data_IF_011493224536
#
_entry.id   IF_011493224536
#
_cell.length_a   1.000
_cell.length_b   1.000
_cell.length_c   1.000
_cell.angle_alpha   90.00
_cell.angle_beta   90.00
_cell.angle_gamma   90.00
#
_symmetry.space_group_name_H-M   'P 1'
#
loop_
_entity.id
_entity.type
_entity.pdbx_description
1 polymer ?
#
# COMPACT_ATOMS: atom_id res chain seq x y z
N UNK A 1 -26.93 -10.69 -4.88
CA UNK A 1 -26.44 -12.02 -3.91
C UNK A 1 -24.56 -11.41 -4.04
N UNK A 2 -24.18 -11.21 -2.68
CA UNK A 2 -22.83 -11.47 -3.22
C UNK A 2 -22.23 -12.48 -3.76
N UNK A 3 -21.05 -12.32 -4.50
CA UNK A 3 -20.30 -13.87 -4.70
C UNK A 3 -19.32 -14.15 -3.76
N UNK A 4 -18.99 -15.51 -3.94
CA UNK A 4 -18.31 -16.60 -3.04
C UNK A 4 -16.91 -15.83 -2.93
N UNK A 5 -16.41 -14.52 -3.44
CA UNK A 5 -15.10 -14.03 -3.84
C UNK A 5 -15.74 -13.04 -2.52
N UNK A 6 -16.42 -12.62 -2.47
CA UNK A 6 -16.92 -10.92 -2.08
C UNK A 6 -17.00 -11.46 -0.29
N UNK A 7 -17.54 -12.14 -0.45
CA UNK A 7 -18.15 -13.01 1.16
C UNK A 7 -16.70 -13.50 1.66
N UNK A 8 -15.71 -14.01 1.12
CA UNK A 8 -14.40 -13.89 1.72
C UNK A 8 -13.58 -12.88 1.88
N UNK A 9 -13.88 -11.93 0.96
CA UNK A 9 -13.49 -10.37 1.28
C UNK A 9 -13.55 -10.01 2.56
N UNK A 10 -15.10 -9.50 2.46
CA UNK A 10 -15.73 -9.16 3.84
C UNK A 10 -14.87 -9.84 5.13
N UNK A 11 -15.11 -11.23 5.00
CA UNK A 11 -14.48 -12.23 5.97
C UNK A 11 -13.40 -11.39 6.87
N UNK A 12 -12.33 -11.56 5.95
CA UNK A 12 -11.11 -11.52 6.06
C UNK A 12 -10.93 -9.21 6.54
N UNK A 13 -11.56 -8.77 5.96
CA UNK A 13 -11.79 -7.37 6.15
C UNK A 13 -12.20 -7.52 7.65
N UNK A 14 -13.47 -8.08 8.17
CA UNK A 14 -14.19 -8.03 9.61
C UNK A 14 -12.62 -8.68 10.64
N UNK A 15 -11.91 -9.69 10.34
CA UNK A 15 -10.88 -10.32 11.37
C UNK A 15 -10.13 -9.38 11.63
N UNK A 16 -9.64 -8.09 10.92
CA UNK A 16 -8.94 -7.35 11.32
C UNK A 16 -9.75 -5.72 11.43
N UNK A 17 -10.91 -5.57 11.43
CA UNK A 17 -11.10 -4.20 11.20
C UNK A 17 -12.72 -4.22 11.67
N UNK A 18 -13.12 -5.90 12.32
CA UNK A 18 -14.13 -6.10 13.28
C UNK A 18 -15.39 -6.66 12.48
N UNK A 19 -16.71 -6.80 13.54
CA UNK A 19 -17.93 -6.74 12.73
C UNK A 19 -18.60 -5.41 11.51
N UNK A 20 -18.23 -6.07 10.55
CA UNK A 20 -19.05 -4.81 9.65
C UNK A 20 -19.76 -5.00 8.76
N UNK A 21 -20.52 -6.27 9.06
CA UNK A 21 -22.01 -6.71 8.60
C UNK A 21 -23.36 -6.48 9.32
N UNK A 22 -22.42 -5.60 10.73
CA UNK A 22 -23.56 -6.10 11.99
C UNK A 22 -23.64 -4.64 12.40
N UNK A 23 -22.48 -3.70 11.81
CA UNK A 23 -22.57 -2.12 12.27
C UNK A 23 -23.42 -1.44 11.47
N UNK A 24 -24.86 -0.77 12.89
CA UNK A 24 -25.79 -0.01 12.72
C UNK A 24 -25.00 1.37 12.13
N UNK A 25 -26.53 2.00 11.07
CA UNK A 25 -26.35 3.30 10.37
C UNK A 25 -25.63 4.28 11.52
N UNK A 26 -26.49 4.51 13.02
CA UNK A 26 -25.92 5.22 13.97
C UNK A 26 -24.70 4.70 14.27
N UNK A 27 -24.16 3.98 14.31
CA UNK A 27 -23.02 3.46 14.92
C UNK A 27 -21.65 4.04 14.05
N UNK A 28 -21.63 4.72 12.74
CA UNK A 28 -20.66 4.41 11.69
C UNK A 28 -19.87 5.53 12.19
N UNK A 29 -20.60 6.89 12.20
CA UNK A 29 -20.20 8.00 12.47
C UNK A 29 -19.35 7.89 13.25
N UNK A 30 -19.63 7.32 14.61
CA UNK A 30 -18.51 7.04 15.75
C UNK A 30 -17.84 5.66 16.08
N UNK A 31 -17.49 4.88 14.89
CA UNK A 31 -17.00 3.90 14.93
C UNK A 31 -15.10 3.76 15.16
N UNK A 32 -14.68 3.02 15.56
CA UNK A 32 -13.56 3.17 16.11
C UNK A 32 -12.89 1.62 15.40
N UNK A 33 -11.93 1.70 14.91
CA UNK A 33 -11.45 0.55 14.23
C UNK A 33 -11.05 -0.45 15.48
N UNK A 34 -11.06 -1.98 15.85
CA UNK A 34 -10.46 -2.33 16.90
C UNK A 34 -8.99 -2.24 16.62
N UNK A 35 -8.16 -2.45 17.48
CA UNK A 35 -6.87 -2.47 17.61
C UNK A 35 -6.30 -3.78 16.96
N UNK A 36 -6.43 -4.41 15.60
CA UNK A 36 -6.42 -5.64 15.12
C UNK A 36 -5.62 -5.72 14.20
N UNK A 37 -4.91 -4.31 13.69
CA UNK A 37 -4.29 -3.90 12.91
C UNK A 37 -2.67 -4.75 12.84
N UNK A 38 -2.56 -5.04 14.05
CA UNK A 38 -0.79 -5.04 14.17
C UNK A 38 -0.44 -3.90 14.84
N UNK A 39 0.81 -3.77 15.18
CA UNK A 39 2.11 -2.57 15.17
C UNK A 39 1.16 -1.84 16.63
N UNK A 40 2.30 -1.13 17.22
CA UNK A 40 2.28 -0.39 18.34
C UNK A 40 0.97 0.68 18.59
N UNK A 41 0.00 0.61 20.02
CA UNK A 41 -1.91 0.63 19.65
C UNK A 41 -2.24 0.45 18.92
N UNK A 42 -2.00 -0.87 18.15
CA UNK A 42 -3.07 -1.71 17.32
C UNK A 42 -3.33 -1.07 15.86
N UNK A 43 -1.94 -0.20 15.23
CA UNK A 43 -1.76 0.20 14.05
C UNK A 43 -0.81 0.00 13.42
N UNK A 44 -0.87 -0.57 12.09
CA UNK A 44 0.18 -0.78 11.35
C UNK A 44 0.11 0.07 9.68
N UNK A 45 0.71 0.72 9.64
CA UNK A 45 0.70 1.66 8.33
C UNK A 45 0.48 0.81 6.90
N UNK A 46 1.29 -0.19 6.82
CA UNK A 46 0.85 -0.77 5.59
C UNK A 46 -1.04 -1.65 5.69
N UNK A 47 -0.90 -2.09 6.84
CA UNK A 47 -1.84 -3.17 7.27
C UNK A 47 -3.49 -1.84 6.53
N UNK A 48 -3.25 -0.59 7.21
CA UNK A 48 -4.16 0.33 7.13
C UNK A 48 -4.55 0.93 5.98
N UNK A 49 -3.18 1.32 4.92
CA UNK A 49 -3.16 1.50 3.98
C UNK A 49 -3.98 0.27 3.26
N UNK A 50 -3.86 -0.66 2.84
CA UNK A 50 -4.56 -1.66 2.57
C UNK A 50 -5.80 -2.16 3.00
N UNK A 51 -6.10 -1.53 4.47
CA UNK A 51 -7.48 -1.81 4.26
C UNK A 51 -8.20 -0.63 4.82
N UNK A 52 -7.92 0.92 4.14
CA UNK A 52 -8.45 1.74 3.46
C UNK A 52 -9.27 1.78 1.56
N UNK A 53 -8.10 1.11 1.13
CA UNK A 53 -8.55 0.94 0.01
C UNK A 53 -9.01 -0.13 -0.13
N UNK A 54 -9.32 -1.54 0.32
CA UNK A 54 -9.99 -2.37 0.67
C UNK A 54 -11.53 -1.71 0.86
N UNK A 55 -11.71 -1.22 1.25
CA UNK A 55 -13.07 -0.39 2.27
C UNK A 55 -13.22 0.00 0.65
N UNK A 56 -12.59 1.00 0.06
CA UNK A 56 -12.95 1.52 -0.98
C UNK A 56 -13.97 1.19 -2.20
N UNK A 57 -13.01 -0.43 -2.35
CA UNK A 57 -13.38 -1.57 -3.16
C UNK A 57 -14.75 -2.07 -2.84
N UNK A 58 -14.78 -2.17 -1.84
CA UNK A 58 -15.77 -2.72 -1.26
C UNK A 58 -17.27 -1.68 -1.26
N UNK A 59 -16.73 -0.43 -0.95
CA UNK A 59 -17.76 0.90 -1.61
C UNK A 59 -18.48 0.37 -2.93
N UNK A 60 -17.05 0.58 -3.99
CA UNK A 60 -17.21 -0.05 -5.48
C UNK A 60 -18.29 -0.95 -5.51
N UNK A 61 -17.65 -2.07 -5.29
CA UNK A 61 -18.38 -3.54 -5.82
C UNK A 61 -19.52 -3.30 -4.94
N UNK A 62 -20.32 -3.24 -3.72
CA UNK A 62 -21.23 -3.42 -2.87
C UNK A 62 -22.03 -2.34 -3.01
N UNK A 63 -21.96 -1.30 -3.71
CA UNK A 63 -22.79 0.23 -4.04
C UNK A 63 -23.06 0.22 -2.54
N UNK A 64 -22.25 0.23 -1.39
CA UNK A 64 -22.77 0.92 -0.21
C UNK A 64 -21.67 2.15 0.82
N UNK A 65 -22.37 3.16 0.96
CA UNK A 65 -21.77 3.99 1.56
C UNK A 65 -21.08 3.92 2.71
N UNK A 66 -21.74 2.99 3.42
CA UNK A 66 -21.03 2.82 4.76
C UNK A 66 -19.36 2.42 4.83
N UNK A 67 -19.09 1.87 3.72
CA UNK A 67 -17.44 1.53 3.60
C UNK A 67 -16.71 2.77 2.92
N UNK A 68 -17.57 3.46 2.41
CA UNK A 68 -16.53 5.02 2.32
C UNK A 68 -16.70 5.89 3.80
N UNK A 69 -17.74 5.83 4.49
CA UNK A 69 -17.72 5.91 5.84
C UNK A 69 -16.36 5.56 6.64
N UNK A 70 -16.04 4.40 6.55
CA UNK A 70 -15.64 3.18 7.58
C UNK A 70 -13.85 3.50 6.80
N UNK A 71 -13.95 3.83 5.37
CA UNK A 71 -13.01 4.44 5.06
C UNK A 71 -11.98 5.55 5.92
N UNK A 72 -13.15 6.88 5.64
CA UNK A 72 -12.79 8.22 6.34
C UNK A 72 -12.07 8.10 7.51
N UNK A 73 -13.51 7.33 8.21
CA UNK A 73 -13.07 7.06 9.75
C UNK A 73 -11.33 5.94 10.23
N UNK A 74 -10.79 5.26 9.53
CA UNK A 74 -9.85 4.81 9.64
C UNK A 74 -8.67 5.55 9.15
N UNK A 75 -8.72 6.45 8.35
CA UNK A 75 -7.99 7.64 7.97
C UNK A 75 -7.54 8.91 9.27
N UNK A 76 -8.91 9.10 9.82
CA UNK A 76 -8.65 9.76 10.79
C UNK A 76 -8.09 8.84 12.17
N UNK A 77 -8.09 7.51 12.32
CA UNK A 77 -7.67 7.04 13.73
C UNK A 77 -6.40 6.70 12.75
N UNK A 78 -5.90 6.24 11.88
CA UNK A 78 -4.20 6.36 11.45
C UNK A 78 -3.83 7.71 12.01
N UNK A 79 -3.95 8.83 11.40
CA UNK A 79 -3.65 10.15 11.87
C UNK A 79 -3.01 10.07 12.97
N UNK A 80 -4.54 10.14 14.18
CA UNK A 80 -4.16 10.47 15.82
C UNK A 80 -3.34 9.31 16.55
N UNK A 81 -2.82 8.05 15.94
CA UNK A 81 -2.12 7.01 16.55
C UNK A 81 -0.50 7.10 15.89
N UNK A 82 -0.38 7.14 14.34
CA UNK A 82 0.66 7.17 13.93
C UNK A 82 1.09 8.15 13.35
N UNK A 83 0.23 9.54 13.65
CA UNK A 83 0.79 11.17 13.32
C UNK A 83 1.26 11.83 14.58
N UNK A 84 1.23 10.64 15.73
CA UNK A 84 2.07 11.27 17.22
C UNK A 84 3.11 10.54 18.19
N UNK A 85 3.59 11.18 18.59
CA UNK A 85 4.45 10.34 19.29
C UNK A 85 3.97 9.15 20.19
N UNK A 86 4.98 8.15 20.05
CA UNK A 86 4.65 6.91 20.88
C UNK A 86 4.09 7.00 22.04
N UNK A 87 4.16 7.74 23.20
CA UNK A 87 3.35 8.53 24.42
C UNK A 87 2.44 9.05 24.30
N UNK A 88 2.00 9.32 22.96
CA UNK A 88 0.70 10.29 22.33
C UNK A 88 0.25 11.77 23.13
N UNK A 89 1.95 11.83 23.57
CA UNK A 89 1.42 13.41 23.78
C UNK A 89 1.73 14.43 23.36
N UNK A 90 2.23 14.30 21.79
CA UNK A 90 2.42 15.58 20.75
C UNK A 90 2.52 14.61 19.86
N UNK A 91 2.28 16.01 18.54
CA UNK A 91 2.14 15.38 17.26
C UNK A 91 3.64 14.94 16.82
N UNK A 92 3.87 14.48 15.79
CA UNK A 92 5.26 14.22 15.03
C UNK A 92 6.04 15.29 15.29
N UNK A 93 7.39 15.60 15.41
CA UNK A 93 8.14 17.07 14.69
C UNK A 93 7.87 17.50 13.27
N UNK A 94 7.62 18.80 12.97
CA UNK A 94 7.12 19.03 12.01
C UNK A 94 5.70 19.45 11.50
N UNK A 95 4.74 18.83 12.50
CA UNK A 95 3.29 18.71 12.22
C UNK A 95 2.74 19.73 12.34
N UNK A 96 1.87 20.37 12.19
CA UNK A 96 0.95 21.60 12.33
C UNK A 96 -0.20 21.54 12.78
N UNK A 97 -1.17 22.54 13.33
CA UNK A 97 -2.90 22.40 12.85
C UNK A 97 -3.38 22.20 11.33
N UNK A 98 -2.70 23.14 10.47
CA UNK A 98 -2.63 23.44 9.49
C UNK A 98 -2.08 22.60 8.60
N UNK A 99 -0.59 21.50 9.16
CA UNK A 99 -0.24 20.42 8.30
C UNK A 99 -0.54 19.69 9.45
N UNK A 100 -1.41 18.80 9.76
CA UNK A 100 -1.59 17.72 10.43
C UNK A 100 -0.39 16.50 10.41
N UNK A 101 0.36 16.00 9.01
CA UNK A 101 1.24 15.16 8.30
C UNK A 101 2.64 16.04 8.00
N UNK A 102 2.86 17.26 8.58
CA UNK A 102 4.00 17.62 8.19
C UNK A 102 5.40 16.96 9.09
N UNK A 103 4.95 16.35 10.35
CA UNK A 103 6.20 15.07 11.02
C UNK A 103 5.73 14.37 10.45
N UNK A 104 5.13 13.65 8.99
CA UNK A 104 5.06 12.11 8.12
C UNK A 104 3.97 11.63 8.94
N UNK A 105 4.70 9.97 9.01
CA UNK A 105 3.49 8.80 9.83
C UNK A 105 4.63 7.51 10.13
N UNK A 106 4.40 7.65 11.52
CA UNK A 106 5.47 6.48 12.58
C UNK A 106 4.74 4.93 11.32
N UNK A 107 5.56 4.49 10.67
CA UNK A 107 5.28 2.56 10.31
C UNK A 107 4.49 2.36 11.83
N UNK A 108 4.49 2.28 12.84
CA UNK A 108 3.64 1.56 13.81
C UNK A 108 4.52 0.53 14.72
N UNK A 109 5.62 0.02 14.63
CA UNK A 109 6.49 -1.09 15.18
C UNK A 109 6.04 -1.32 16.60
N UNK A 110 5.78 -2.76 16.90
CA UNK A 110 6.16 -2.12 18.38
C UNK A 110 7.64 -1.96 19.53
N UNK A 111 8.63 -2.51 18.92
CA UNK A 111 9.79 -1.84 18.86
C UNK A 111 10.22 -0.51 18.93
N UNK A 112 10.38 0.20 19.68
CA UNK A 112 10.29 2.00 19.57
C UNK A 112 11.93 2.49 18.87
N UNK A 113 12.67 1.18 18.80
CA UNK A 113 14.43 1.84 18.37
C UNK A 113 15.00 0.38 17.55
N UNK A 114 15.92 1.22 16.96
CA UNK A 114 17.10 -0.01 16.00
C UNK A 114 16.54 -0.41 14.58
N UNK A 115 17.03 -1.02 13.48
CA UNK A 115 16.99 -0.86 12.29
C UNK A 115 15.47 -1.33 11.97
N UNK A 116 14.86 -2.74 13.13
CA UNK A 116 13.70 -3.08 12.63
C UNK A 116 12.73 -2.30 13.47
N UNK A 117 12.66 -1.50 14.30
CA UNK A 117 12.03 -0.64 15.23
C UNK A 117 11.17 0.64 14.35
N UNK A 118 10.46 1.14 15.18
CA UNK A 118 9.43 1.96 14.65
C UNK A 118 10.38 3.38 13.90
N UNK A 119 9.83 4.32 13.11
CA UNK A 119 10.61 5.07 12.50
C UNK A 119 9.23 5.45 11.45
N UNK A 120 9.98 5.93 10.28
CA UNK A 120 9.54 6.16 8.58
C UNK A 120 10.00 5.65 7.49
N UNK A 121 9.20 4.89 6.86
CA UNK A 121 9.75 4.15 5.77
C UNK A 121 9.34 4.54 4.53
N UNK A 122 9.85 5.04 3.79
CA UNK A 122 9.21 5.55 2.64
C UNK A 122 8.43 4.96 1.63
N UNK A 123 8.05 3.43 1.52
CA UNK A 123 7.51 3.03 0.91
C UNK A 123 6.22 2.21 1.65
N UNK A 124 6.03 2.53 2.82
CA UNK A 124 4.70 2.85 3.52
C UNK A 124 4.27 4.33 3.75
N UNK A 125 5.03 4.77 3.45
CA UNK A 125 4.58 6.18 3.37
C UNK A 125 4.14 6.72 2.10
N UNK A 126 4.66 6.04 0.68
CA UNK A 126 4.07 6.29 -0.21
C UNK A 126 2.53 5.42 -0.62
N UNK A 127 2.46 4.27 0.18
CA UNK A 127 1.17 3.65 0.06
C UNK A 127 0.16 4.25 0.60
N UNK A 128 0.28 4.95 1.97
CA UNK A 128 -0.62 5.72 2.78
C UNK A 128 -1.39 6.79 2.07
N UNK A 129 -0.15 7.41 1.20
CA UNK A 129 -0.31 8.36 -0.17
C UNK A 129 -0.84 7.80 -0.93
N UNK A 130 -0.71 7.07 -1.59
CA UNK A 130 -2.07 6.16 -2.43
C UNK A 130 -3.01 6.23 -2.11
N UNK A 131 -3.56 5.13 -0.68
CA UNK A 131 -4.75 5.40 -0.04
C UNK A 131 -5.40 6.89 0.21
N UNK A 132 -5.02 7.97 0.17
CA UNK A 132 -5.46 9.12 0.57
C UNK A 132 -5.90 9.89 -0.91
N UNK A 133 -5.10 9.75 -2.15
CA UNK A 133 -5.62 9.67 -3.24
C UNK A 133 -7.01 9.00 -3.60
N UNK A 134 -6.62 7.59 -3.70
CA UNK A 134 -7.74 6.86 -3.86
C UNK A 134 -8.85 7.21 -2.90
N UNK A 135 -8.83 7.54 -1.75
CA UNK A 135 -9.87 8.16 -1.39
C UNK A 135 -10.57 9.74 -1.88
N UNK A 136 -9.80 10.51 -2.22
CA UNK A 136 -10.06 11.36 -2.22
C UNK A 136 -10.44 11.57 -3.66
N UNK A 137 -10.44 10.57 -4.28
CA UNK A 137 -11.35 9.85 -5.98
C UNK A 137 -12.82 9.55 -5.46
N UNK A 138 -12.59 8.22 -4.29
CA UNK A 138 -13.93 7.64 -4.52
C UNK A 138 -15.13 9.10 -3.78
N UNK A 139 -14.64 9.75 -2.87
CA UNK A 139 -15.58 10.49 -1.79
C UNK A 139 -15.70 12.12 -3.20
N UNK A 140 -14.75 12.33 -3.94
CA UNK A 140 -14.52 13.60 -4.55
C UNK A 140 -14.34 14.68 -3.10
N UNK A 141 -13.71 14.40 -2.25
CA UNK A 141 -13.10 15.08 -1.10
C UNK A 141 -11.28 15.45 -1.76
N UNK A 142 -11.20 16.52 -2.40
CA UNK A 142 -10.00 16.57 -2.58
C UNK A 142 -9.13 16.91 -1.41
N UNK A 143 -9.60 17.49 -0.07
CA UNK A 143 -8.51 17.43 0.85
C UNK A 143 -7.77 16.41 1.44
N UNK A 144 -8.61 14.89 0.72
CA UNK A 144 -7.45 14.17 1.10
C UNK A 144 -6.64 13.96 0.13
N UNK A 145 -6.09 14.10 -1.31
CA UNK A 145 -5.20 14.60 -2.11
C UNK A 145 -4.56 15.41 -1.38
N UNK A 146 -4.74 16.58 -0.73
CA UNK A 146 -4.06 17.51 -0.72
C UNK A 146 -3.25 17.06 0.58
N UNK A 147 -3.92 16.31 1.59
CA UNK A 147 -3.03 15.84 2.97
C UNK A 147 -1.88 14.88 2.08
N UNK A 148 -2.49 14.24 1.29
CA UNK A 148 -1.28 13.11 0.58
C UNK A 148 0.08 14.02 0.20
N UNK A 149 -0.55 15.17 -0.97
CA UNK A 149 0.57 16.10 -1.45
C UNK A 149 1.28 16.52 0.22
N UNK A 150 0.71 17.13 1.21
CA UNK A 150 1.32 17.32 2.46
C UNK A 150 2.18 16.50 2.87
N UNK A 151 2.16 15.44 2.99
CA UNK A 151 2.41 14.38 3.24
C UNK A 151 4.03 14.12 2.57
N UNK A 152 3.62 14.11 1.12
CA UNK A 152 4.70 13.86 0.48
C UNK A 152 5.93 15.32 0.02
N UNK A 153 5.62 16.36 0.55
CA UNK A 153 6.46 17.55 0.45
C UNK A 153 6.96 17.63 1.97
N UNK A 154 6.47 16.91 2.87
CA UNK A 154 7.05 17.19 4.33
C UNK A 154 8.25 15.86 4.67
N UNK A 155 8.07 14.51 3.87
CA UNK A 155 9.13 13.53 4.00
C UNK A 155 9.69 13.57 2.98
N UNK A 156 9.81 13.99 1.72
CA UNK A 156 10.84 14.05 0.22
C UNK A 156 11.90 13.92 0.56
N UNK A 157 12.23 15.82 1.24
CA UNK A 157 13.54 16.36 1.51
C UNK A 157 14.40 15.34 2.44
N UNK A 158 13.53 14.28 3.37
CA UNK A 158 14.28 13.64 4.33
C UNK A 158 14.97 12.45 4.06
N UNK A 159 14.12 12.05 3.03
CA UNK A 159 14.72 10.19 2.44
C UNK A 159 15.49 10.95 1.34
N UNK A 160 15.84 11.96 1.04
CA UNK A 160 16.95 11.70 -0.17
C UNK A 160 18.18 12.20 0.25
N UNK A 161 18.93 11.19 0.18
CA UNK A 161 20.33 11.51 0.58
C UNK A 161 21.22 11.79 -0.66
N UNK A 162 22.07 13.39 -0.55
CA UNK A 162 22.82 13.89 -2.00
C UNK A 162 22.04 14.43 -2.78
N UNK A 163 20.72 14.60 -2.63
CA UNK A 163 20.02 15.12 -3.45
C UNK A 163 20.73 16.18 -4.96
N UNK A 164 21.19 16.80 -4.63
CA UNK A 164 21.75 17.85 -5.56
C UNK A 164 23.17 16.97 -6.17
N UNK A 165 23.48 15.98 -5.73
CA UNK A 165 24.80 15.16 -6.37
C UNK A 165 24.28 14.28 -7.63
N UNK A 166 25.07 14.29 -8.57
CA UNK A 166 25.08 12.83 -9.80
C UNK A 166 24.71 11.42 -8.76
N UNK A 167 25.39 11.34 -7.84
CA UNK A 167 25.36 10.41 -6.79
C UNK A 167 23.92 9.97 -6.12
N UNK A 168 22.84 10.90 -5.78
CA UNK A 168 21.57 11.09 -5.24
C UNK A 168 20.82 9.36 -5.02
N UNK A 169 20.71 9.09 -3.47
CA UNK A 169 20.16 7.99 -3.48
C UNK A 169 19.23 8.60 -2.28
N UNK A 170 18.16 7.54 -2.25
CA UNK A 170 17.41 7.38 -0.82
C UNK A 170 17.51 6.71 0.29
N UNK A 171 17.16 6.92 1.20
CA UNK A 171 17.17 6.01 2.55
C UNK A 171 16.31 4.93 2.47
N UNK A 172 15.85 4.10 3.14
CA UNK A 172 14.88 3.24 3.03
C UNK A 172 13.76 3.32 4.58
N UNK A 173 14.77 3.90 5.40
CA UNK A 173 14.32 3.88 6.47
C UNK A 173 14.88 5.31 7.48
N UNK A 174 14.22 6.26 8.12
CA UNK A 174 14.41 7.38 8.70
C UNK A 174 13.94 6.79 9.74
N UNK A 175 14.35 7.56 10.98
CA UNK A 175 13.89 8.38 12.11
C UNK A 175 12.56 8.65 12.34
N UNK A 176 11.37 8.13 14.04
CA UNK A 176 10.27 8.63 13.65
C UNK A 176 10.29 10.44 13.81
N UNK A 177 11.51 11.16 14.27
CA UNK A 177 11.46 12.76 14.25
C UNK A 177 12.18 13.19 12.43
N UNK A 178 11.87 12.50 11.38
CA UNK A 178 12.84 12.64 10.36
C UNK A 178 14.83 13.21 10.65
N UNK A 179 15.14 13.09 11.67
CA UNK A 179 16.07 13.77 11.83
C UNK A 179 17.53 13.15 10.77
N UNK A 180 17.40 11.92 11.18
CA UNK A 180 18.42 11.25 10.56
C UNK A 180 17.93 9.65 9.60
N UNK A 181 18.78 9.19 8.70
CA UNK A 181 18.69 8.37 8.48
C UNK A 181 19.14 7.33 9.26
N UNK A 182 18.20 5.75 9.53
CA UNK A 182 18.70 4.55 9.78
C UNK A 182 18.79 3.39 9.11
N UNK A 183 18.76 3.22 7.84
CA UNK A 183 18.52 2.23 6.87
C UNK A 183 18.87 3.15 5.89
N UNK A 184 20.37 3.22 5.49
CA UNK A 184 21.16 4.40 4.44
C UNK A 184 21.00 3.52 3.04
N UNK A 185 20.85 2.56 3.16
CA UNK A 185 20.70 1.61 1.85
C UNK A 185 19.00 1.65 1.24
N UNK A 186 18.73 1.72 0.12
CA UNK A 186 17.87 1.92 -0.74
C UNK A 186 16.76 0.73 -0.87
N UNK A 187 15.98 0.38 -0.64
CA UNK A 187 14.45 -0.56 -1.15
C UNK A 187 14.77 -0.42 -2.49
N UNK A 188 14.42 -1.98 -3.54
CA UNK A 188 14.28 -1.68 -4.84
C UNK A 188 13.50 -1.04 -5.57
N UNK A 189 12.64 -0.92 -4.96
CA UNK A 189 11.37 -0.07 -5.22
C UNK A 189 10.83 0.81 -5.34
N UNK A 190 11.50 1.55 -4.28
CA UNK A 190 11.52 2.93 -3.03
C UNK A 190 11.30 4.22 -4.22
N UNK A 191 12.03 4.43 -5.17
CA UNK A 191 11.92 5.84 -6.26
C UNK A 191 11.55 5.49 -7.19
N UNK A 192 11.01 3.92 -8.05
CA UNK A 192 9.99 3.77 -8.56
C UNK A 192 8.88 3.97 -8.23
N UNK A 193 7.92 3.92 -6.71
CA UNK A 193 6.80 3.69 -5.86
C UNK A 193 6.79 5.33 -6.02
N UNK A 194 7.51 6.44 -5.72
CA UNK A 194 7.60 7.28 -5.39
C UNK A 194 7.28 8.20 -6.54
N UNK A 195 7.93 7.59 -7.72
CA UNK A 195 7.78 8.43 -8.75
C UNK A 195 5.93 7.86 -9.58
N UNK A 196 5.50 7.13 -9.48
CA UNK A 196 4.40 6.77 -9.54
C UNK A 196 3.33 7.61 -8.92
N UNK A 197 3.67 7.35 -7.86
CA UNK A 197 2.42 7.65 -6.36
C UNK A 197 2.51 9.47 -6.50
N UNK A 198 3.89 9.72 -7.00
CA UNK A 198 4.04 11.78 -6.80
C UNK A 198 3.39 11.69 -8.12
N UNK A 199 3.11 11.51 -9.60
CA UNK A 199 2.63 11.56 -10.64
C UNK A 199 0.92 11.30 -10.13
N UNK A 200 0.56 10.38 -9.71
CA UNK A 200 -0.84 10.09 -9.48
C UNK A 200 -0.85 11.30 -8.40
N UNK A 201 -0.46 11.72 -7.58
CA UNK A 201 -1.16 12.86 -6.31
C UNK A 201 -0.80 14.25 -7.37
N UNK A 202 0.04 14.39 -7.95
CA UNK A 202 -0.26 15.53 -8.77
C UNK A 202 -1.17 15.81 -9.92
N UNK A 203 -1.60 14.71 -10.79
CA UNK A 203 -2.76 14.44 -11.76
C UNK A 203 -3.98 15.02 -10.97
N UNK A 204 -4.26 14.41 -9.70
CA UNK A 204 -5.12 14.35 -8.85
C UNK A 204 -5.19 15.74 -8.26
N UNK A 205 -4.62 16.82 -8.14
CA UNK A 205 -4.32 18.32 -7.92
C UNK A 205 -5.23 19.68 -8.43
N UNK A 206 -5.03 20.65 -7.88
CA UNK A 206 -5.76 21.54 -8.37
C UNK A 206 -3.94 22.29 -8.88
N UNK A 207 -3.25 22.34 -8.41
CA UNK A 207 -2.27 23.24 -8.82
C UNK A 207 -1.25 21.95 -9.62
N UNK A 208 -1.04 22.72 -11.28
CA UNK A 208 -0.75 21.55 -12.03
C UNK A 208 1.20 22.04 -11.64
N UNK A 209 1.66 20.73 -11.84
CA UNK A 209 3.24 21.17 -10.90
C UNK A 209 3.31 21.18 -9.58
N UNK A 210 2.25 20.97 -8.65
CA UNK A 210 2.80 20.90 -7.47
C UNK A 210 3.58 19.77 -6.71
N UNK A 211 4.17 18.82 -7.63
CA UNK A 211 5.37 17.76 -7.38
C UNK A 211 6.50 18.01 -7.98
N UNK A 212 6.54 18.80 -8.91
CA UNK A 212 7.38 18.47 -10.52
C UNK A 212 8.97 18.49 -9.89
N UNK A 213 9.37 18.84 -8.73
CA UNK A 213 10.77 18.94 -8.55
C UNK A 213 10.93 17.45 -7.97
N UNK A 214 9.89 16.92 -7.09
CA UNK A 214 9.93 15.56 -6.13
C UNK A 214 10.06 14.58 -7.26
N UNK A 215 9.25 14.91 -8.58
CA UNK A 215 9.30 13.40 -9.39
C UNK A 215 9.90 13.51 -10.09
N UNK A 216 10.60 14.89 -10.34
CA UNK A 216 12.31 14.75 -11.29
C UNK A 216 13.60 14.47 -10.52
N UNK A 217 13.76 14.48 -8.78
CA UNK A 217 14.64 14.04 -8.24
C UNK A 217 14.34 12.14 -8.29
N UNK A 218 12.84 11.88 -8.30
CA UNK A 218 12.68 10.73 -8.51
C UNK A 218 13.55 9.72 -9.46
N UNK A 219 13.12 10.46 -10.71
CA UNK A 219 13.21 10.03 -11.89
C UNK A 219 14.83 10.18 -12.26
N UNK A 220 15.69 10.79 -11.68
CA UNK A 220 16.76 10.78 -11.48
C UNK A 220 17.75 9.85 -10.59
N UNK A 221 16.93 9.00 -9.56
CA UNK A 221 17.53 8.32 -9.18
C UNK A 221 17.13 6.68 -10.26
N UNK A 222 16.24 6.95 -10.62
CA UNK A 222 15.73 5.47 -11.39
C UNK A 222 16.60 5.58 -12.34
N UNK A 223 17.30 6.46 -13.03
CA UNK A 223 18.28 6.21 -13.99
C UNK A 223 19.12 6.03 -13.59
N UNK A 224 19.97 6.44 -12.63
CA UNK A 224 20.88 5.50 -11.96
C UNK A 224 21.18 4.22 -11.65
N UNK A 225 19.99 3.58 -12.15
CA UNK A 225 19.96 2.16 -11.56
C UNK A 225 19.86 1.33 -12.87
N UNK A 226 20.71 0.69 -13.16
CA UNK A 226 20.76 -0.17 -14.14
C UNK A 226 19.48 -0.92 -13.84
N UNK A 227 18.54 -1.18 -14.53
CA UNK A 227 17.02 -1.77 -14.57
C UNK A 227 17.12 -2.53 -13.70
N UNK A 228 15.77 -2.39 -13.22
CA UNK A 228 14.54 -3.37 -11.69
C UNK A 228 14.30 -4.52 -12.24
N UNK A 229 15.62 -5.27 -12.62
CA UNK A 229 15.49 -7.07 -12.94
C UNK A 229 14.52 -7.54 -12.16
N UNK A 230 13.58 -8.40 -12.44
CA UNK A 230 12.90 -9.09 -11.40
C UNK A 230 13.72 -10.00 -9.95
N UNK A 231 13.06 -10.18 -9.08
CA UNK A 231 13.27 -10.50 -8.04
C UNK A 231 12.63 -12.48 -7.50
N UNK A 232 13.17 -12.82 -6.86
CA UNK A 232 12.46 -14.34 -6.38
C UNK A 232 11.66 -13.60 -5.55
N UNK A 233 11.35 -12.28 -4.59
CA UNK A 233 10.33 -12.10 -3.52
C UNK A 233 9.43 -11.86 -4.31
N UNK A 234 8.16 -12.44 -3.99
CA UNK A 234 6.95 -12.51 -4.40
C UNK A 234 6.36 -11.07 -4.04
N UNK A 235 6.58 -10.58 -2.73
CA UNK A 235 5.71 -9.14 -2.76
C UNK A 235 6.14 -7.95 -3.59
N UNK A 236 7.88 -7.76 -3.93
CA UNK A 236 8.44 -7.43 -4.61
C UNK A 236 7.90 -7.46 -5.99
N UNK A 237 7.71 -8.52 -6.47
CA UNK A 237 6.85 -8.65 -7.57
C UNK A 237 5.74 -8.43 -8.00
N UNK A 238 4.98 -8.53 -7.03
CA UNK A 238 3.35 -7.80 -6.77
C UNK A 238 3.60 -6.43 -7.07
N UNK A 239 4.30 -5.48 -5.65
CA UNK A 239 4.31 -4.24 -5.99
C UNK A 239 5.02 -3.65 -7.17
N UNK A 240 6.16 -4.62 -7.70
CA UNK A 240 6.21 -3.93 -9.08
C UNK A 240 5.62 -4.00 -9.97
N UNK A 241 4.38 -5.33 -10.04
CA UNK A 241 3.65 -5.06 -11.25
C UNK A 241 2.74 -4.00 -11.06
N UNK A 242 1.86 -3.94 -10.17
CA UNK A 242 0.89 -2.73 -9.17
C UNK A 242 1.65 -1.35 -9.89
N UNK A 243 2.75 -1.25 -9.68
CA UNK A 243 3.28 0.30 -9.97
C UNK A 243 3.52 0.60 -11.48
N UNK A 244 3.76 -0.48 -12.05
CA UNK A 244 3.92 -0.45 -13.22
C UNK A 244 2.51 -0.52 -14.71
N UNK A 245 1.43 -1.24 -14.13
CA UNK A 245 0.52 -1.10 -14.30
C UNK A 245 0.07 0.35 -15.24
N UNK A 246 0.35 1.48 -13.78
CA UNK A 246 -0.26 2.88 -14.21
C UNK A 246 -0.21 3.57 -15.55
N UNK A 247 1.53 2.78 -15.84
CA UNK A 247 2.16 3.55 -16.92
C UNK A 247 2.65 2.58 -18.36
N UNK A 248 2.00 1.27 -18.46
CA UNK A 248 2.00 -0.01 -18.99
C UNK A 248 0.87 1.13 -20.19
N UNK A 249 1.52 0.39 -21.59
CA UNK A 249 1.72 0.88 -22.85
C UNK A 249 1.56 2.35 -22.96
N UNK A 250 2.67 3.06 -21.94
CA UNK A 250 2.93 4.54 -22.45
C UNK A 250 4.13 5.00 -22.09
N UNK A 251 4.64 4.36 -21.17
CA UNK A 251 6.01 4.56 -20.19
C UNK A 251 6.89 2.90 -20.69
N UNK A 252 7.75 2.85 -21.65
CA UNK A 252 9.05 1.65 -21.76
C UNK A 252 8.96 1.19 -20.37
N UNK A 253 9.88 1.81 -19.76
CA UNK A 253 10.24 1.39 -18.18
C UNK A 253 9.23 0.53 -17.60
N UNK A 254 8.11 0.70 -17.72
CA UNK A 254 6.66 0.35 -17.02
C UNK A 254 6.41 -1.29 -17.96
N UNK A 255 6.19 -1.18 -18.77
CA UNK A 255 5.89 -2.15 -19.76
C UNK A 255 7.44 -3.40 -19.35
N UNK A 256 8.63 -2.87 -19.44
CA UNK A 256 9.88 -3.88 -19.10
C UNK A 256 9.68 -4.31 -17.93
N UNK A 257 9.53 -3.32 -17.20
CA UNK A 257 9.24 -3.32 -15.68
C UNK A 257 8.34 -5.02 -15.64
N UNK A 258 7.06 -4.95 -16.28
CA UNK A 258 5.94 -5.73 -16.18
C UNK A 258 6.44 -6.67 -16.54
N UNK A 259 6.66 -6.87 -17.96
CA UNK A 259 6.72 -8.09 -18.60
C UNK A 259 8.27 -9.41 -17.72
N UNK A 260 8.75 -8.63 -17.51
CA UNK A 260 10.02 -9.04 -16.54
C UNK A 260 9.19 -9.80 -15.47
N UNK A 261 8.19 -9.04 -15.04
CA UNK A 261 7.83 -9.85 -13.72
C UNK A 261 7.14 -10.67 -13.65
N UNK A 262 6.06 -10.35 -14.97
CA UNK A 262 4.99 -11.71 -15.26
C UNK A 262 6.19 -13.05 -15.38
N UNK A 263 7.13 -13.24 -16.54
CA UNK A 263 7.37 -14.05 -16.34
C UNK A 263 8.29 -14.78 -15.16
N UNK A 264 8.63 -14.09 -14.10
CA UNK A 264 8.89 -14.38 -12.59
C UNK A 264 7.83 -14.99 -11.95
N UNK A 265 6.59 -14.07 -12.18
CA UNK A 265 5.34 -14.62 -11.39
C UNK A 265 4.76 -16.49 -11.80
N UNK A 266 4.80 -16.25 -13.79
CA UNK A 266 4.76 -17.66 -14.84
C UNK A 266 5.72 -18.54 -13.90
N UNK A 267 6.91 -18.48 -13.75
CA UNK A 267 7.89 -19.52 -13.20
C UNK A 267 7.61 -19.71 -11.76
N UNK A 268 7.77 -18.79 -10.93
CA UNK A 268 7.33 -19.43 -9.78
C UNK A 268 6.28 -19.95 -9.25
N UNK A 269 4.64 -19.61 -9.57
CA UNK A 269 4.04 -20.04 -9.60
C UNK A 269 3.22 -21.30 -10.37
N UNK A 270 4.13 -21.29 -11.90
CA UNK A 270 3.68 -22.09 -12.29
C UNK A 270 4.69 -23.71 -12.11
N UNK A 271 5.41 -23.56 -11.04
CA UNK A 271 6.33 -24.76 -10.73
C UNK A 271 5.21 -25.06 -9.52
N UNK A 272 4.20 -26.58 -10.33
CA UNK A 272 3.71 -27.21 -9.16
C UNK A 272 4.17 -27.72 -7.74
N UNK A 273 5.53 -27.56 -7.55
CA UNK A 273 6.65 -28.30 -6.29
C UNK A 273 6.71 -27.22 -5.43
N UNK A 274 6.65 -25.39 -6.22
CA UNK A 274 6.45 -24.33 -5.29
C UNK A 274 5.01 -24.40 -4.60
N UNK A 275 3.97 -24.52 -5.26
CA UNK A 275 2.68 -24.94 -4.77
C UNK A 275 2.26 -25.84 -4.08
N UNK A 276 3.15 -26.71 -3.86
CA UNK A 276 2.70 -27.76 -2.67
C UNK A 276 4.11 -27.97 -1.92
N UNK A 277 5.21 -26.48 -1.69
CA UNK A 277 5.85 -26.64 -1.00
C UNK A 277 5.19 -26.45 0.85
N UNK A 278 6.01 -26.64 1.84
CA UNK A 278 5.55 -26.69 3.30
C UNK A 278 4.73 -25.33 3.35
N UNK A 279 3.74 -24.89 3.25
CA UNK A 279 3.36 -23.78 3.80
C UNK A 279 3.88 -22.65 4.83
N UNK A 280 4.97 -23.47 5.85
CA UNK A 280 5.75 -22.43 6.88
C UNK A 280 7.20 -22.16 6.18
N UNK A 281 7.25 -22.54 5.15
CA UNK A 281 8.52 -21.73 4.33
C UNK A 281 7.71 -20.81 3.32
N UNK A 282 6.22 -20.47 3.38
CA UNK A 282 5.91 -19.74 2.46
C UNK A 282 4.80 -18.75 2.96
N UNK A 283 5.82 -17.50 2.93
CA UNK A 283 4.83 -15.44 3.66
C UNK A 283 3.70 -15.65 3.12
N UNK A 284 2.33 -15.89 3.35
CA UNK A 284 1.15 -15.77 2.58
C UNK A 284 0.85 -14.25 1.74
N UNK A 285 0.94 -13.32 3.34
CA UNK A 285 0.99 -11.87 2.59
C UNK A 285 1.68 -11.13 1.12
N UNK A 286 2.83 -11.93 1.47
CA UNK A 286 3.86 -11.84 -0.03
C UNK A 286 3.39 -12.39 -1.40
N UNK A 287 2.79 -13.39 -1.16
CA UNK A 287 1.95 -13.94 -2.37
C UNK A 287 0.98 -13.54 -2.92
N UNK A 288 -0.29 -12.93 -1.72
CA UNK A 288 -1.32 -12.10 -2.12
C UNK A 288 -0.80 -10.85 -3.03
N UNK A 289 0.40 -10.19 -2.50
CA UNK A 289 0.76 -9.01 -3.00
C UNK A 289 0.99 -9.89 -4.45
N UNK A 290 1.67 -10.46 -4.86
CA UNK A 290 1.64 -10.61 -6.00
C UNK A 290 1.10 -11.12 -7.35
N UNK A 291 -0.20 -11.87 -6.50
CA UNK A 291 -1.41 -11.68 -7.07
C UNK A 291 -2.43 -11.16 -7.11
N UNK A 292 -2.39 -9.88 -6.65
CA UNK A 292 -2.89 -8.40 -6.25
C UNK A 292 -2.21 -8.02 -7.57
N UNK A 293 -0.99 -7.43 -7.64
CA UNK A 293 0.05 -7.04 -8.46
C UNK A 293 -0.67 -7.29 -9.89
N UNK A 294 -0.13 -8.76 -10.25
CA UNK A 294 -0.70 -9.59 -11.61
C UNK A 294 -2.28 -9.39 -12.01
N UNK A 295 -2.90 -8.71 -11.20
CA UNK A 295 -4.00 -8.58 -12.12
C UNK A 295 -4.29 -7.28 -12.22
N UNK A 296 -3.82 -6.25 -11.60
CA UNK A 296 -3.60 -5.29 -11.92
C UNK A 296 -3.05 -4.90 -12.81
N UNK A 297 -1.80 -5.47 -13.55
CA UNK A 297 -1.29 -5.37 -14.73
C UNK A 297 -1.60 -6.02 -15.94
N UNK A 298 -2.61 -7.19 -15.64
CA UNK A 298 -3.01 -7.82 -17.08
C UNK A 298 -4.05 -8.48 -16.47
N UNK A 299 -4.65 -8.09 -17.69
CA UNK A 299 -6.11 -9.61 -18.26
C UNK A 299 -5.88 -10.41 -18.73
N UNK A 300 -5.02 -11.13 -19.05
CA UNK A 300 -4.84 -12.01 -19.72
C UNK A 300 -5.25 -13.62 -18.99
N UNK A 301 -5.75 -13.98 -19.87
CA UNK A 301 -6.35 -14.74 -19.16
C UNK A 301 -6.14 -16.30 -18.52
N UNK A 302 -4.55 -16.84 -19.18
CA UNK A 302 -3.95 -17.49 -18.23
C UNK A 302 -3.73 -16.93 -17.19
N UNK A 303 -2.58 -16.28 -16.71
CA UNK A 303 -2.02 -15.14 -15.91
C UNK A 303 -3.31 -15.61 -14.53
N UNK A 304 -4.67 -14.60 -14.68
CA UNK A 304 -5.59 -14.67 -14.08
C UNK A 304 -6.14 -15.76 -13.46
N UNK A 305 -6.19 -16.70 -14.34
CA UNK A 305 -6.44 -18.53 -14.35
C UNK A 305 -5.44 -19.23 -13.10
N UNK A 306 -3.99 -18.49 -13.10
CA UNK A 306 -2.98 -18.80 -12.67
C UNK A 306 -3.11 -18.43 -11.22
N UNK A 307 -3.14 -16.78 -10.88
CA UNK A 307 -3.57 -16.12 -9.47
C UNK A 307 -4.62 -16.89 -9.07
N UNK A 308 -5.98 -16.81 -9.40
CA UNK A 308 -6.76 -17.65 -8.82
C UNK A 308 -6.66 -18.98 -8.40
N UNK A 309 -5.54 -19.94 -9.32
CA UNK A 309 -5.75 -21.52 -9.16
C UNK A 309 -4.18 -21.24 -7.64
N UNK A 310 -3.62 -20.06 -7.40
CA UNK A 310 -2.82 -20.09 -6.16
C UNK A 310 -3.66 -19.65 -5.03
N UNK A 311 -4.86 -18.28 -5.32
CA UNK A 311 -5.89 -17.97 -4.41
C UNK A 311 -6.73 -19.87 -3.46
N UNK A 312 -6.95 -20.38 -4.29
CA UNK A 312 -7.58 -21.78 -3.88
C UNK A 312 -6.91 -22.30 -3.18
N UNK A 313 -5.82 -22.72 -3.73
CA UNK A 313 -4.52 -23.45 -2.83
C UNK A 313 -4.52 -23.01 -1.44
N UNK A 314 -4.28 -21.76 -1.19
CA UNK A 314 -4.37 -20.85 0.16
C UNK A 314 -5.95 -21.54 0.73
N UNK A 315 -6.84 -21.49 0.29
CA UNK A 315 -8.47 -21.34 0.66
C UNK A 315 -8.11 -23.13 1.32
N UNK A 316 -7.50 -23.83 0.58
CA UNK A 316 -7.68 -25.42 0.60
C UNK A 316 -7.31 -25.47 2.13
N UNK A 317 -6.08 -24.70 2.57
CA UNK A 317 -5.02 -24.75 3.95
C UNK A 317 -5.61 -23.75 4.64
N UNK A 318 -6.75 -22.96 4.14
CA UNK A 318 -6.90 -21.76 5.51
C UNK A 318 -6.96 -21.74 6.58
N UNK A 319 -7.39 -22.85 7.36
CA UNK A 319 -7.69 -23.34 8.42
C UNK A 319 -6.62 -23.40 9.11
N UNK A 320 -5.71 -24.38 8.74
CA UNK A 320 -4.62 -24.82 9.30
C UNK A 320 -3.28 -23.66 9.24
N UNK A 321 -3.54 -23.22 8.40
CA UNK A 321 -2.48 -21.86 8.06
C UNK A 321 -2.60 -20.84 9.17
N UNK A 322 -4.41 -20.49 8.79
CA UNK A 322 -3.86 -19.18 10.21
C UNK A 322 -4.19 -19.26 11.24
N UNK A 323 -4.17 -20.69 11.89
CA UNK A 323 -4.00 -21.11 13.39
C UNK A 323 -2.48 -21.23 13.54
N UNK A 324 -1.51 -21.41 12.57
CA UNK A 324 -0.32 -21.63 12.59
C UNK A 324 0.55 -20.07 12.26
N UNK A 325 -0.06 -19.52 11.70
CA UNK A 325 0.46 -17.98 10.88
C UNK A 325 0.88 -17.10 12.50
N UNK A 326 1.83 -17.10 12.41
CA UNK A 326 2.77 -15.94 13.67
C UNK A 326 1.74 -14.92 13.88
N UNK A 327 1.37 -14.69 15.14
CA UNK A 327 0.29 -13.39 15.54
C UNK A 327 0.07 -12.09 14.59
N UNK A 328 1.26 -11.63 14.87
CA UNK A 328 2.09 -10.19 14.21
C UNK A 328 1.23 -10.05 12.44
N UNK A 329 1.62 -11.14 11.72
CA UNK A 329 1.27 -11.16 10.38
C UNK A 329 -0.31 -11.76 10.01
N UNK A 330 -1.04 -11.77 10.84
CA UNK A 330 -2.17 -12.16 10.47
C UNK A 330 -3.05 -10.95 10.27
N UNK A 331 -2.88 -9.94 10.78
CA UNK A 331 -3.37 -8.36 9.65
C UNK A 331 -2.98 -8.46 8.59
N UNK A 332 -1.72 -8.23 8.85
CA UNK A 332 -1.44 -7.95 6.87
C UNK A 332 -1.80 -9.08 6.09
N UNK A 333 -1.86 -10.16 6.55
CA UNK A 333 -2.33 -11.40 5.58
C UNK A 333 -3.71 -11.23 4.77
N UNK A 334 -4.39 -10.67 6.01
CA UNK A 334 -5.93 -10.76 6.05
C UNK A 334 -6.17 -9.85 4.99
N UNK A 335 -5.64 -8.49 4.79
CA UNK A 335 -6.07 -7.46 3.96
C UNK A 335 -5.26 -7.77 2.45
N UNK A 336 -3.91 -8.22 2.56
CA UNK A 336 -3.49 -8.56 1.16
C UNK A 336 -4.16 -9.71 0.46
N UNK A 337 -4.67 -10.13 1.60
CA UNK A 337 -5.95 -11.79 0.97
C UNK A 337 -6.54 -10.76 0.13
N UNK A 338 -7.61 -9.95 0.83
CA UNK A 338 -8.82 -9.05 0.63
C UNK A 338 -8.53 -8.52 -0.75
N UNK A 339 -7.00 -8.03 -0.99
CA UNK A 339 -6.51 -7.41 -1.86
C UNK A 339 -6.78 -7.93 -3.33
N UNK A 340 -5.91 -9.16 -2.82
CA UNK A 340 -5.79 -10.08 -4.05
C UNK A 340 -7.04 -11.04 -4.41
N UNK A 341 -8.13 -11.00 -3.67
CA UNK A 341 -9.34 -11.66 -3.91
C UNK A 341 -9.82 -10.18 -5.00
N UNK A 342 -10.43 -9.23 -4.93
CA UNK A 342 -10.50 -8.06 -5.52
C UNK A 342 -9.44 -6.38 -5.67
N UNK A 343 -9.11 -6.70 -6.65
CA UNK A 343 -8.11 -5.55 -6.60
C UNK A 343 -8.72 -4.44 -7.10
N UNK A 344 -9.62 -3.88 -7.08
CA UNK A 344 -10.50 -2.72 -7.81
C UNK A 344 -10.45 -1.18 -7.47
N UNK A 345 -9.67 -1.22 -5.96
CA UNK A 345 -8.98 0.04 -5.20
C UNK A 345 -7.73 0.16 -5.85
N UNK A 346 -7.09 -0.39 -6.06
CA UNK A 346 -5.56 -0.84 -6.47
C UNK A 346 -5.19 -0.26 -7.78
N UNK A 347 -6.64 -0.72 -8.93
CA UNK A 347 -6.34 -0.71 -10.12
C UNK A 347 -6.83 1.03 -10.90
N UNK A 348 -6.07 0.71 -11.63
CA UNK A 348 -6.03 2.38 -12.71
C UNK A 348 -7.78 2.13 -13.56
N UNK A 349 -8.30 3.61 -12.96
CA UNK A 349 -9.46 3.65 -13.11
C UNK A 349 -10.70 2.67 -12.38
N UNK A 350 -9.96 1.84 -11.58
CA UNK A 350 -10.94 1.01 -10.62
C UNK A 350 -12.00 1.53 -10.11
N UNK A 351 -11.99 2.59 -9.49
CA UNK A 351 -13.09 3.47 -8.37
C UNK A 351 -13.47 4.46 -9.18
N UNK A 352 -13.13 5.18 -10.17
CA UNK A 352 -13.44 6.02 -10.84
C UNK A 352 -12.32 6.72 -11.93
N UNK A 353 -12.97 6.99 -12.83
CA UNK A 353 -12.11 7.17 -14.13
C UNK A 353 -10.95 8.49 -13.53
N UNK A 354 -9.06 8.12 -13.92
CA UNK A 354 -8.46 8.92 -13.58
C UNK A 354 -8.43 10.60 -13.53
N UNK A 355 -7.82 11.24 -12.75
CA UNK A 355 -8.31 12.87 -13.37
C UNK A 355 -7.32 12.83 -14.20
N UNK A 356 -7.23 13.74 -15.30
CA UNK A 356 -6.05 13.48 -16.51
C UNK A 356 -5.54 12.57 -17.04
N UNK A 357 -4.43 12.52 -17.87
CA UNK A 357 -3.35 11.69 -17.75
C UNK A 357 -1.93 12.21 -17.34
N UNK A 358 -1.97 11.27 -16.51
CA UNK A 358 -0.58 11.29 -15.39
C UNK A 358 0.86 11.58 -16.31
N UNK A 359 0.83 12.52 -16.77
CA UNK A 359 1.95 12.73 -18.53
C UNK A 359 3.44 12.86 -17.24
#
# INVERSE_FOLDING_TARGET
MATGKIQKFLAAMEAVYGNLGNLEARALGTWIPPPNSGGHRGRYLWTDAFGVVNFLTLHKELNEDKYLILAKRLVVRVHDILGWTRDGKSRLPGATDDNTLGGGLRIGKEEASGPDGDGQYHHYLTLWMFALNRLSIASGMETYNDQAIALARAIHPRFFIDRTSPSARMAWKISMDMSRPLVSSQGRLDATTGFVVYRLLQAAAKEPNVLETEIADYQKVMRLRDSVGATHDTLDLGMALWIAHWFAGTDQWADQLGENCLIAINAIFGDERYKTRAVPHRLAFREFGALMGAKCYTHNADVVTLTDSVIDVWIEVWSEFINTTVEDLRPITMVMYSAALLSTGFEKNGLKPEPGNPK
#
